data_IF_691159448746
#
_entry.id   IF_691159448746
#
_cell.length_a   1.000
_cell.length_b   1.000
_cell.length_c   1.000
_cell.angle_alpha   90.00
_cell.angle_beta   90.00
_cell.angle_gamma   90.00
#
_symmetry.space_group_name_H-M   'P 1'
#
loop_
_entity.id
_entity.type
_entity.pdbx_description
1 polymer ?
#
# COMPACT_ATOMS: atom_id res chain seq x y z
N UNK A 1 29.95 34.66 -42.44
CA UNK A 1 28.22 35.23 -41.84
C UNK A 1 27.25 33.41 -42.32
N UNK A 2 27.00 32.98 -41.68
CA UNK A 2 26.44 31.36 -41.69
C UNK A 2 25.28 31.92 -40.90
N UNK A 3 24.41 32.21 -42.09
CA UNK A 3 22.97 32.48 -41.52
C UNK A 3 21.93 30.99 -41.25
N UNK A 4 21.58 31.18 -40.08
CA UNK A 4 20.22 30.50 -39.37
C UNK A 4 19.16 29.95 -40.35
N UNK A 5 19.80 28.60 -40.69
CA UNK A 5 18.17 27.92 -41.16
C UNK A 5 17.79 27.09 -40.22
N UNK A 6 16.31 27.29 -39.58
CA UNK A 6 16.12 26.02 -38.24
C UNK A 6 14.88 27.12 -37.44
N UNK A 7 14.24 27.34 -38.18
CA UNK A 7 12.42 26.36 -37.27
C UNK A 7 11.76 26.20 -38.61
N UNK A 8 11.37 26.22 -39.25
CA UNK A 8 10.37 26.23 -40.48
C UNK A 8 10.41 24.93 -40.84
N UNK A 9 11.44 24.06 -41.01
CA UNK A 9 11.25 22.63 -41.93
C UNK A 9 10.58 21.49 -40.70
N UNK A 10 10.84 21.63 -39.13
CA UNK A 10 9.91 21.33 -38.39
C UNK A 10 8.50 21.98 -38.16
N UNK A 11 7.83 22.90 -38.35
CA UNK A 11 7.04 23.22 -38.67
C UNK A 11 6.23 22.59 -39.51
N UNK A 12 7.04 22.64 -40.95
CA UNK A 12 6.22 21.54 -42.11
C UNK A 12 6.03 20.14 -41.82
N UNK A 13 6.90 19.53 -41.14
CA UNK A 13 7.10 18.16 -40.43
C UNK A 13 5.82 17.69 -39.38
N UNK A 14 5.64 18.50 -38.69
CA UNK A 14 4.49 18.59 -37.69
C UNK A 14 3.40 18.84 -38.28
N UNK A 15 3.29 20.15 -39.06
CA UNK A 15 2.04 20.43 -39.78
C UNK A 15 1.41 19.06 -40.92
N UNK A 16 2.34 18.57 -41.71
CA UNK A 16 2.11 17.22 -42.65
C UNK A 16 1.78 16.01 -41.58
N UNK A 17 2.30 15.88 -40.42
CA UNK A 17 2.31 14.91 -39.96
C UNK A 17 0.75 15.03 -39.47
N UNK A 18 0.41 16.58 -38.81
CA UNK A 18 -0.71 16.68 -38.42
C UNK A 18 -2.07 16.74 -38.97
N UNK A 19 -1.33 16.80 -40.52
CA UNK A 19 -2.79 16.61 -41.80
C UNK A 19 -2.79 15.59 -42.07
N UNK A 20 -2.01 14.57 -41.89
CA UNK A 20 -1.54 13.30 -41.74
C UNK A 20 -2.51 12.60 -41.13
N UNK A 21 -2.51 13.08 -39.79
CA UNK A 21 -3.58 12.13 -38.24
C UNK A 21 -4.99 12.87 -38.44
N UNK A 22 -5.14 14.48 -39.13
CA UNK A 22 -6.16 14.99 -39.65
C UNK A 22 -6.81 14.02 -40.21
N UNK A 23 -6.66 13.55 -41.47
CA UNK A 23 -7.03 12.78 -42.45
C UNK A 23 -7.32 11.57 -41.70
N UNK A 24 -6.44 10.90 -41.58
CA UNK A 24 -6.31 9.73 -40.85
C UNK A 24 -7.47 9.83 -40.02
N UNK A 25 -7.82 10.70 -38.72
CA UNK A 25 -9.34 10.74 -38.31
C UNK A 25 -10.09 10.74 -39.24
N UNK A 26 -10.10 11.29 -39.92
CA UNK A 26 -11.90 11.90 -40.85
C UNK A 26 -12.02 10.56 -41.44
N UNK A 27 -10.92 9.73 -41.91
CA UNK A 27 -11.00 8.78 -42.47
C UNK A 27 -11.63 7.54 -41.81
N UNK A 28 -10.79 7.31 -40.60
CA UNK A 28 -11.60 6.15 -39.67
C UNK A 28 -12.73 6.36 -39.34
N UNK A 29 -13.37 7.92 -38.63
CA UNK A 29 -14.41 7.85 -38.47
C UNK A 29 -15.65 7.94 -39.74
N UNK A 30 -15.17 7.79 -41.29
CA UNK A 30 -16.06 7.59 -42.17
C UNK A 30 -16.12 6.25 -42.19
N UNK A 31 -14.86 5.49 -41.96
CA UNK A 31 -14.96 3.90 -42.43
C UNK A 31 -15.51 2.87 -41.44
N UNK A 32 -15.87 3.88 -40.20
CA UNK A 32 -16.78 3.56 -38.89
C UNK A 32 -18.44 3.84 -39.36
N UNK A 33 -18.41 4.69 -39.71
CA UNK A 33 -19.49 5.02 -40.00
C UNK A 33 -20.72 4.52 -41.24
N UNK A 34 -19.20 3.79 -41.92
CA UNK A 34 -19.79 3.03 -43.03
C UNK A 34 -19.71 1.42 -42.53
N UNK A 35 -19.06 1.07 -41.76
CA UNK A 35 -18.84 -0.45 -41.51
C UNK A 35 -20.56 -0.65 -39.82
N UNK A 36 -20.61 0.67 -39.69
CA UNK A 36 -21.85 1.04 -38.67
C UNK A 36 -23.05 1.00 -39.12
N UNK A 37 -22.87 1.11 -40.69
CA UNK A 37 -24.45 1.16 -41.46
C UNK A 37 -24.38 -0.37 -42.51
N UNK A 38 -23.35 -0.79 -42.33
CA UNK A 38 -22.74 -2.76 -43.03
C UNK A 38 -22.95 -3.43 -41.89
N UNK A 39 -23.29 -3.05 -40.59
CA UNK A 39 -23.59 -3.98 -39.43
C UNK A 39 -22.66 -4.91 -39.26
N UNK A 40 -21.69 -4.45 -39.53
CA UNK A 40 -20.37 -5.62 -39.41
C UNK A 40 -19.97 -4.68 -37.92
N UNK A 41 -20.32 -5.42 -36.64
CA UNK A 41 -19.84 -4.34 -35.14
C UNK A 41 -18.38 -5.01 -34.87
N UNK A 42 -18.39 -5.87 -35.19
CA UNK A 42 -16.59 -6.54 -35.04
C UNK A 42 -15.68 -5.77 -35.33
N UNK A 43 -15.92 -5.23 -36.54
CA UNK A 43 -14.88 -4.77 -37.17
C UNK A 43 -14.88 -3.09 -37.20
N UNK A 44 -16.09 -2.89 -36.76
CA UNK A 44 -15.98 -1.03 -35.71
C UNK A 44 -15.77 -1.16 -35.05
N UNK A 45 -15.91 -1.99 -34.17
CA UNK A 45 -14.93 -2.01 -32.88
C UNK A 45 -13.37 -2.12 -32.90
N UNK A 46 -12.94 -3.29 -33.74
CA UNK A 46 -11.49 -2.89 -34.00
C UNK A 46 -10.81 -1.51 -34.54
N UNK A 47 -11.87 -0.80 -35.27
CA UNK A 47 -11.20 0.63 -36.18
C UNK A 47 -11.55 1.64 -34.81
N UNK A 48 -12.59 1.88 -33.68
CA UNK A 48 -12.56 2.01 -33.00
C UNK A 48 -11.10 1.77 -31.81
N UNK A 49 -10.84 0.29 -31.36
CA UNK A 49 -9.45 0.49 -30.69
C UNK A 49 -8.59 0.99 -31.42
N UNK A 50 -8.25 0.59 -32.57
CA UNK A 50 -6.76 1.11 -33.84
C UNK A 50 -7.25 2.64 -33.50
N UNK A 51 -8.07 3.29 -33.59
CA UNK A 51 -8.26 4.75 -33.67
C UNK A 51 -7.59 5.02 -32.18
N UNK A 52 -8.26 4.73 -31.46
CA UNK A 52 -8.04 5.40 -30.05
C UNK A 52 -6.33 4.91 -29.79
N UNK A 53 -5.63 4.06 -30.59
CA UNK A 53 -3.86 3.81 -30.01
C UNK A 53 -3.46 4.62 -30.74
N UNK A 54 -3.63 5.40 -31.84
CA UNK A 54 -3.39 6.01 -32.93
C UNK A 54 -3.32 7.59 -32.79
N UNK A 55 -4.48 8.12 -32.08
CA UNK A 55 -4.58 9.17 -31.85
C UNK A 55 -3.95 9.83 -31.17
N UNK A 56 -3.81 11.33 -31.45
CA UNK A 56 -2.92 11.93 -29.82
C UNK A 56 -4.11 12.26 -28.99
N UNK A 57 -3.45 12.29 -27.39
CA UNK A 57 -4.38 12.05 -26.24
C UNK A 57 -5.65 13.26 -26.13
N UNK A 58 -5.16 14.38 -26.61
CA UNK A 58 -6.06 15.69 -25.94
C UNK A 58 -7.24 15.59 -27.46
N UNK A 59 -6.64 14.93 -28.11
CA UNK A 59 -8.23 14.30 -29.26
C UNK A 59 -9.13 13.49 -29.37
N UNK A 60 -8.79 12.19 -28.07
CA UNK A 60 -8.87 11.16 -28.21
C UNK A 60 -10.73 11.17 -27.25
N UNK A 61 -10.68 12.19 -26.11
CA UNK A 61 -11.90 12.41 -25.71
C UNK A 61 -13.50 11.88 -26.53
N UNK A 62 -13.58 12.62 -27.71
CA UNK A 62 -14.54 12.67 -28.32
C UNK A 62 -14.74 11.37 -29.30
N UNK A 63 -13.69 11.09 -29.40
CA UNK A 63 -13.60 9.49 -29.61
C UNK A 63 -14.23 7.90 -28.91
N UNK A 64 -14.03 8.06 -27.36
CA UNK A 64 -14.10 7.41 -26.88
C UNK A 64 -15.55 8.12 -26.29
N UNK A 65 -15.93 9.24 -26.21
CA UNK A 65 -17.83 9.34 -26.12
C UNK A 65 -18.23 8.77 -26.77
N UNK A 66 -17.93 8.46 -28.62
CA UNK A 66 -18.66 7.90 -29.29
C UNK A 66 -18.36 6.39 -28.91
N UNK A 67 -17.43 5.97 -28.93
CA UNK A 67 -17.10 4.69 -28.41
C UNK A 67 -18.04 3.63 -27.73
N UNK A 68 -18.07 4.24 -26.23
CA UNK A 68 -18.95 4.02 -25.17
C UNK A 68 -20.21 4.06 -25.80
N UNK A 69 -20.44 5.59 -26.54
CA UNK A 69 -22.04 5.20 -27.08
C UNK A 69 -22.24 3.96 -27.53
N UNK A 70 -21.28 3.91 -28.77
CA UNK A 70 -21.57 2.70 -29.49
C UNK A 70 -21.30 1.45 -28.86
N UNK A 71 -20.97 0.77 -27.69
CA UNK A 71 -20.98 0.13 -26.60
C UNK A 71 -22.47 -0.41 -26.67
N UNK A 72 -22.77 1.06 -26.03
CA UNK A 72 -24.26 1.06 -25.08
C UNK A 72 -25.48 0.61 -26.13
N UNK A 73 -24.90 1.23 -27.14
CA UNK A 73 -26.23 0.54 -28.31
C UNK A 73 -25.99 -0.62 -28.80
N UNK A 74 -24.79 -1.19 -28.73
CA UNK A 74 -24.19 -2.82 -29.97
C UNK A 74 -23.29 -3.60 -28.96
N UNK A 75 -23.12 -2.85 -27.81
CA UNK A 75 -22.07 -3.79 -27.31
C UNK A 75 -23.06 -5.04 -25.89
N UNK A 76 -22.04 -5.85 -25.66
CA UNK A 76 -22.33 -6.48 -24.83
C UNK A 76 -22.28 -5.69 -22.80
N UNK A 77 -22.64 -6.45 -22.20
CA UNK A 77 -22.37 -5.53 -20.86
C UNK A 77 -20.74 -5.68 -20.58
N UNK A 78 -20.15 -6.97 -20.39
CA UNK A 78 -18.45 -7.04 -20.28
C UNK A 78 -17.95 -5.85 -21.36
N UNK A 79 -18.48 -5.77 -22.41
CA UNK A 79 -17.47 -4.62 -23.86
C UNK A 79 -17.94 -3.13 -23.05
N UNK A 80 -19.37 -2.77 -22.75
CA UNK A 80 -19.56 -1.49 -22.02
C UNK A 80 -18.12 -1.16 -20.95
N UNK A 81 -17.84 -2.25 -20.11
CA UNK A 81 -17.32 -2.03 -18.72
C UNK A 81 -15.73 -2.32 -19.24
N UNK A 82 -15.32 -2.94 -20.42
CA UNK A 82 -14.17 -2.69 -20.69
C UNK A 82 -14.17 -1.54 -21.35
N UNK A 83 -14.71 -0.59 -21.89
CA UNK A 83 -14.24 0.73 -22.81
C UNK A 83 -14.33 1.79 -21.40
N UNK A 84 -15.54 1.46 -20.40
CA UNK A 84 -15.25 2.36 -19.58
C UNK A 84 -14.21 2.44 -18.89
N UNK A 85 -13.47 1.28 -18.44
CA UNK A 85 -11.94 0.86 -17.88
C UNK A 85 -10.78 1.39 -18.39
N UNK A 86 -10.98 1.30 -19.56
CA UNK A 86 -9.52 1.52 -21.21
C UNK A 86 -9.81 3.24 -20.96
N UNK A 87 -10.82 4.03 -20.33
CA UNK A 87 -11.23 5.48 -20.69
C UNK A 87 -10.61 6.02 -19.31
N UNK A 88 -10.62 4.95 -17.88
CA UNK A 88 -10.35 5.65 -16.73
C UNK A 88 -8.93 5.18 -16.45
N UNK A 89 -8.39 4.30 -17.31
CA UNK A 89 -6.71 3.70 -17.21
C UNK A 89 -6.07 5.01 -17.26
N UNK A 90 -6.72 5.61 -18.48
CA UNK A 90 -5.74 6.55 -19.69
C UNK A 90 -5.88 7.86 -18.73
N UNK A 91 -7.06 8.05 -17.95
CA UNK A 91 -7.02 9.44 -17.42
C UNK A 91 -6.43 9.42 -16.45
N UNK A 92 -6.13 7.89 -15.44
CA UNK A 92 -5.34 8.08 -14.26
C UNK A 92 -3.68 8.15 -14.57
N UNK A 93 -3.31 7.04 -16.17
CA UNK A 93 -2.13 7.36 -16.55
C UNK A 93 -1.49 8.48 -16.82
N UNK A 94 -2.50 9.93 -17.14
CA UNK A 94 -2.43 10.93 -17.65
C UNK A 94 -1.89 11.93 -15.96
N UNK A 95 -3.20 11.59 -15.40
CA UNK A 95 -2.87 12.27 -13.58
C UNK A 95 -1.29 11.54 -12.91
N UNK A 96 -1.01 10.52 -13.60
CA UNK A 96 0.20 10.26 -12.74
C UNK A 96 1.21 10.80 -13.58
N UNK A 97 1.44 10.50 -14.55
CA UNK A 97 2.16 11.61 -15.61
C UNK A 97 2.86 12.65 -15.20
N UNK A 98 1.39 13.55 -15.23
CA UNK A 98 1.30 15.06 -14.88
C UNK A 98 2.25 15.37 -13.13
N UNK A 99 1.77 14.32 -12.34
CA UNK A 99 2.30 14.73 -10.91
C UNK A 99 2.21 13.34 -10.08
N UNK A 100 3.81 12.41 -10.17
CA UNK A 100 4.34 10.92 -9.71
C UNK A 100 3.62 10.90 -8.31
N UNK A 101 4.27 12.56 -7.69
CA UNK A 101 3.68 12.26 -6.36
C UNK A 101 3.19 12.40 -5.71
N UNK A 102 1.47 12.30 -6.48
CA UNK A 102 0.04 11.95 -6.01
C UNK A 102 0.02 10.55 -5.79
N UNK A 103 0.03 10.39 -4.74
CA UNK A 103 -0.39 8.93 -3.99
C UNK A 103 -1.86 8.82 -4.46
N UNK A 104 -2.82 9.68 -4.31
CA UNK A 104 -3.92 9.56 -4.25
C UNK A 104 -4.73 8.82 -5.67
N UNK A 105 -4.17 9.32 -6.60
CA UNK A 105 -4.12 9.23 -8.01
C UNK A 105 -3.79 7.41 -8.27
N UNK A 106 -2.49 7.13 -7.52
CA UNK A 106 -2.25 5.66 -7.88
C UNK A 106 -2.97 4.82 -7.03
N UNK A 107 -3.58 5.19 -5.99
CA UNK A 107 -4.51 4.46 -4.97
C UNK A 107 -5.70 4.03 -6.05
N UNK A 108 -6.34 5.24 -6.72
CA UNK A 108 -7.47 5.13 -7.52
C UNK A 108 -7.23 4.06 -8.63
N UNK A 109 -5.89 4.31 -9.23
CA UNK A 109 -5.48 3.41 -10.33
C UNK A 109 -5.28 2.05 -9.93
N UNK A 110 -4.34 1.71 -8.84
CA UNK A 110 -4.22 0.48 -8.97
C UNK A 110 -5.93 -0.24 -8.26
N UNK A 111 -6.84 0.42 -7.83
CA UNK A 111 -8.06 -0.35 -7.61
C UNK A 111 -8.83 -0.41 -8.97
N UNK A 112 -8.61 0.77 -9.70
CA UNK A 112 -9.21 0.15 -11.18
C UNK A 112 -8.57 -0.77 -12.05
N UNK A 113 -6.96 -1.54 -11.41
CA UNK A 113 -6.58 -2.69 -12.34
C UNK A 113 -6.60 -4.00 -10.87
N UNK A 114 -6.91 -3.50 -10.15
CA UNK A 114 -7.07 -5.06 -8.93
C UNK A 114 -9.11 -5.53 -9.80
N UNK A 115 -9.78 -4.71 -10.04
CA UNK A 115 -10.70 -4.84 -10.69
C UNK A 115 -11.16 -5.71 -11.77
N UNK A 116 -9.90 -5.73 -12.42
CA UNK A 116 -9.31 -6.37 -14.16
C UNK A 116 -8.89 -7.39 -13.92
N UNK A 117 -8.42 -7.84 -12.49
CA UNK A 117 -7.67 -8.91 -11.79
C UNK A 117 -6.93 -9.36 -12.91
N UNK A 118 -6.16 -8.33 -13.70
CA UNK A 118 -4.43 -8.90 -14.66
C UNK A 118 -3.48 -8.58 -13.64
N UNK A 119 -3.16 -10.01 -13.03
CA UNK A 119 -1.83 -9.77 -12.29
C UNK A 119 -0.80 -9.31 -12.78
N UNK A 120 -0.33 -9.27 -14.30
CA UNK A 120 1.08 -9.10 -14.21
C UNK A 120 0.85 -7.25 -14.62
N UNK A 121 -0.49 -6.77 -15.04
CA UNK A 121 -0.57 -5.23 -15.04
C UNK A 121 -0.37 -4.32 -13.19
N UNK A 122 -1.35 -5.24 -12.50
CA UNK A 122 -1.23 -4.80 -11.24
C UNK A 122 -0.11 -4.27 -10.68
N UNK A 123 0.77 -5.52 -10.83
CA UNK A 123 2.73 -6.06 -10.28
C UNK A 123 3.42 -4.33 -10.82
N UNK A 124 2.96 -4.66 -12.30
CA UNK A 124 3.95 -3.30 -12.75
C UNK A 124 3.45 -2.01 -12.45
N UNK A 125 2.43 -1.71 -12.55
CA UNK A 125 1.29 -0.21 -11.49
C UNK A 125 2.09 -0.15 -9.95
N UNK A 126 2.47 -1.10 -9.30
CA UNK A 126 2.79 -1.04 -7.62
C UNK A 126 4.13 -0.91 -7.63
N UNK A 127 5.28 -1.50 -8.40
CA UNK A 127 6.35 -1.30 -8.95
C UNK A 127 6.65 0.02 -9.58
N UNK A 128 6.00 1.03 -10.15
CA UNK A 128 6.06 2.33 -10.76
C UNK A 128 5.57 3.05 -9.66
N UNK A 129 4.74 3.12 -8.87
CA UNK A 129 4.21 3.43 -7.71
C UNK A 129 4.87 3.68 -6.91
N UNK A 130 5.76 2.50 -6.20
CA UNK A 130 6.63 2.22 -5.10
C UNK A 130 7.95 2.92 -5.67
N UNK A 131 8.57 3.32 -6.94
CA UNK A 131 9.54 3.72 -7.30
C UNK A 131 9.51 5.37 -6.99
N UNK A 132 8.65 5.74 -6.71
CA UNK A 132 8.48 7.34 -6.50
C UNK A 132 8.61 7.84 -4.89
N UNK A 133 9.33 7.19 -4.65
CA UNK A 133 10.22 7.62 -3.20
C UNK A 133 9.64 9.30 -3.00
N UNK A 134 9.16 9.75 -1.85
CA UNK A 134 8.83 10.68 -1.18
C UNK A 134 10.30 11.49 -0.60
N UNK A 135 10.49 12.79 -1.75
CA UNK A 135 11.19 13.59 -1.19
C UNK A 135 11.90 14.38 -0.14
N UNK A 136 10.46 14.28 0.56
CA UNK A 136 10.65 14.52 2.15
C UNK A 136 10.95 13.94 2.95
N UNK A 137 11.76 13.65 4.22
CA UNK A 137 11.77 12.61 5.33
C UNK A 137 10.62 12.94 6.69
N UNK A 138 9.64 13.65 5.94
CA UNK A 138 8.61 14.19 6.90
C UNK A 138 7.55 12.86 7.27
N UNK A 139 7.33 12.45 8.30
CA UNK A 139 6.35 11.31 8.71
C UNK A 139 5.15 11.54 7.88
N UNK A 140 4.59 12.47 7.48
CA UNK A 140 3.21 13.01 6.90
C UNK A 140 3.24 12.08 5.55
N UNK A 141 4.52 12.68 4.38
CA UNK A 141 4.35 12.22 3.39
C UNK A 141 4.46 11.11 2.96
N UNK A 142 5.26 9.99 3.96
CA UNK A 142 5.69 8.89 3.87
C UNK A 142 4.44 8.20 4.87
N UNK A 143 3.13 8.53 5.58
CA UNK A 143 2.35 7.95 5.24
C UNK A 143 1.56 7.10 4.82
N UNK A 144 1.57 8.17 3.44
CA UNK A 144 0.36 7.79 2.27
C UNK A 144 1.18 6.13 1.11
N UNK A 145 2.84 6.70 1.53
CA UNK A 145 3.50 6.18 0.73
C UNK A 145 3.62 4.16 1.41
N UNK A 146 3.32 4.08 2.37
CA UNK A 146 3.48 3.28 3.48
C UNK A 146 2.34 2.50 3.23
N UNK A 147 1.35 3.47 3.16
CA UNK A 147 -0.13 2.92 2.79
C UNK A 147 -0.33 1.99 1.41
N UNK A 148 0.80 2.54 0.47
CA UNK A 148 0.89 1.97 -1.20
C UNK A 148 1.81 0.76 -0.84
N UNK A 149 2.81 0.51 0.41
CA UNK A 149 3.34 -0.67 0.71
C UNK A 149 2.74 -1.64 1.12
N UNK A 150 1.77 -1.43 2.26
CA UNK A 150 1.04 -2.24 2.68
C UNK A 150 -0.11 -2.72 1.68
N UNK A 151 -0.79 -2.20 1.04
CA UNK A 151 -1.92 -2.10 -0.11
C UNK A 151 -1.01 -3.39 -1.16
N UNK A 152 0.21 -3.03 -1.67
CA UNK A 152 0.71 -4.49 -2.43
C UNK A 152 1.44 -5.47 -1.52
N UNK A 153 1.49 -5.12 -0.61
CA UNK A 153 1.72 -6.42 0.55
C UNK A 153 0.35 -7.49 0.70
N UNK A 154 -0.71 -6.76 0.80
CA UNK A 154 -2.09 -7.36 0.97
C UNK A 154 -2.54 -7.93 -0.37
N UNK A 155 -1.86 -7.23 -1.36
CA UNK A 155 -2.78 -7.57 -3.56
C UNK A 155 -2.19 -9.06 -3.20
N UNK A 156 -0.73 -9.15 -2.94
CA UNK A 156 -0.06 -10.41 -3.05
C UNK A 156 -0.11 -11.25 -2.54
N UNK A 157 -0.28 -10.82 -1.20
CA UNK A 157 -1.08 -12.37 0.07
C UNK A 157 -2.07 -12.79 -0.30
N UNK A 158 -3.16 -12.13 -0.61
CA UNK A 158 -4.62 -12.37 -0.97
C UNK A 158 -5.28 -12.85 -2.24
N UNK A 159 -4.47 -11.87 -3.31
CA UNK A 159 -4.76 -12.45 -4.82
C UNK A 159 -3.74 -12.56 -5.86
N UNK A 160 -2.79 -12.33 -5.25
CA UNK A 160 -1.95 -12.87 -6.25
C UNK A 160 -1.29 -14.71 -5.70
N UNK A 161 -1.50 -14.55 -4.21
CA UNK A 161 -0.85 -15.97 -3.06
C UNK A 161 0.38 -16.16 -3.31
N UNK A 162 0.99 -15.38 -4.06
CA UNK A 162 2.87 -15.60 -3.76
C UNK A 162 3.44 -15.31 -2.41
N UNK A 163 3.79 -15.88 -2.05
CA UNK A 163 4.07 -16.01 -0.39
C UNK A 163 5.99 -15.24 -0.57
N UNK A 164 6.50 -16.06 -1.87
CA UNK A 164 7.90 -15.51 -1.74
C UNK A 164 8.32 -13.98 -2.01
N UNK A 165 7.28 -13.16 -2.76
CA UNK A 165 7.18 -11.77 -3.27
C UNK A 165 6.69 -11.13 -2.21
N UNK A 166 5.80 -11.84 -1.50
CA UNK A 166 5.23 -10.95 -0.01
C UNK A 166 6.20 -10.71 1.10
N UNK A 167 7.16 -11.63 1.41
CA UNK A 167 8.33 -11.54 2.27
C UNK A 167 9.37 -10.55 1.40
N UNK A 168 9.80 -10.67 0.35
CA UNK A 168 10.50 -9.49 -0.59
C UNK A 168 9.95 -8.06 -0.29
N UNK A 169 8.64 -8.00 -0.03
CA UNK A 169 8.09 -6.48 -0.31
C UNK A 169 8.13 -6.27 0.92
N UNK A 170 7.83 -6.83 1.88
CA UNK A 170 8.20 -6.76 3.37
C UNK A 170 9.86 -6.06 3.88
N UNK A 171 10.33 -7.05 3.31
CA UNK A 171 12.23 -6.96 3.94
C UNK A 171 12.21 -5.61 2.45
N UNK A 172 11.89 -4.89 1.59
CA UNK A 172 12.36 -4.02 0.78
C UNK A 172 11.79 -2.49 1.55
N UNK A 173 10.19 -2.62 1.85
CA UNK A 173 9.72 -1.95 2.50
C UNK A 173 10.50 -1.30 3.61
N UNK A 174 10.85 -2.43 4.69
CA UNK A 174 11.98 -1.76 5.96
C UNK A 174 13.03 -1.87 5.97
N UNK A 175 14.13 -2.07 4.74
CA UNK A 175 14.76 -1.48 4.32
C UNK A 175 14.96 0.01 3.91
N UNK A 176 14.36 0.61 3.52
CA UNK A 176 13.82 1.89 2.62
C UNK A 176 13.55 2.96 4.18
N UNK A 177 12.64 2.21 5.01
CA UNK A 177 12.27 3.34 5.65
C UNK A 177 13.28 3.81 6.28
N UNK A 178 13.52 5.26 6.75
CA UNK A 178 14.39 5.88 8.06
C UNK A 178 13.78 5.51 9.41
N UNK A 179 14.07 4.21 9.81
CA UNK A 179 13.69 4.31 11.22
C UNK A 179 14.37 5.31 12.00
N UNK A 180 15.46 5.70 12.30
CA UNK A 180 15.80 6.82 13.14
C UNK A 180 14.89 8.27 13.28
N UNK A 181 14.45 8.49 12.24
CA UNK A 181 13.46 9.80 12.20
C UNK A 181 12.13 9.42 12.29
N UNK A 182 12.10 8.38 11.94
CA UNK A 182 10.50 7.95 12.25
C UNK A 182 10.15 6.27 11.98
N UNK A 183 9.36 5.85 13.16
CA UNK A 183 9.12 4.43 13.43
C UNK A 183 7.47 4.51 12.68
N UNK A 184 7.32 2.96 12.23
CA UNK A 184 5.45 2.57 11.79
C UNK A 184 5.81 1.50 12.16
N UNK A 185 5.24 1.29 13.61
CA UNK A 185 4.82 0.20 14.17
C UNK A 185 3.75 -0.83 13.15
N UNK A 186 2.93 -0.41 12.49
CA UNK A 186 1.77 -0.65 11.55
C UNK A 186 2.58 -1.82 10.68
N UNK A 187 3.74 -1.73 9.94
CA UNK A 187 4.24 -2.52 8.95
C UNK A 187 4.81 -3.90 10.03
N UNK A 188 5.57 -3.34 11.00
CA UNK A 188 6.36 -4.21 11.35
C UNK A 188 5.44 -5.66 12.22
N UNK A 189 4.48 -5.09 12.76
CA UNK A 189 3.06 -5.77 13.32
C UNK A 189 2.10 -6.85 12.08
N UNK A 190 2.28 -5.97 10.73
CA UNK A 190 1.95 -6.83 9.31
C UNK A 190 2.75 -8.03 9.21
N UNK A 191 4.16 -7.36 8.97
CA UNK A 191 4.92 -8.50 8.43
C UNK A 191 4.73 -9.55 9.25
N UNK A 192 5.26 -9.14 10.97
CA UNK A 192 5.07 -10.48 12.13
C UNK A 192 3.77 -11.80 11.97
N UNK A 193 2.59 -10.68 11.64
CA UNK A 193 1.38 -11.53 11.38
C UNK A 193 1.19 -11.95 9.95
N UNK A 194 2.31 -11.73 9.40
CA UNK A 194 2.06 -12.57 7.85
C UNK A 194 3.34 -13.62 7.75
N UNK A 195 4.20 -13.84 8.43
CA UNK A 195 5.25 -14.51 8.94
C UNK A 195 4.11 -15.97 9.86
N UNK A 196 3.62 -15.36 10.78
CA UNK A 196 2.54 -16.41 11.65
C UNK A 196 1.65 -17.12 10.63
N UNK A 197 0.96 -16.55 9.63
CA UNK A 197 0.18 -17.28 9.34
C UNK A 197 0.75 -18.05 7.97
N UNK A 198 2.58 -18.05 7.40
CA UNK A 198 3.41 -18.98 7.00
C UNK A 198 4.03 -19.66 8.15
N UNK A 199 3.14 -20.26 9.27
CA UNK A 199 3.43 -21.04 10.15
C UNK A 199 5.37 -21.07 10.63
N UNK A 200 5.71 -19.80 9.77
CA UNK A 200 7.06 -19.63 9.98
C UNK A 200 7.40 -18.34 11.83
N UNK A 201 7.75 -19.27 12.89
CA UNK A 201 7.69 -18.77 14.10
C UNK A 201 8.96 -17.89 14.55
N UNK A 202 9.80 -18.63 13.28
CA UNK A 202 11.32 -17.94 13.58
C UNK A 202 11.57 -16.81 12.98
N UNK A 203 10.88 -16.94 11.92
CA UNK A 203 10.86 -15.47 10.99
C UNK A 203 10.04 -14.42 11.67
N UNK A 204 8.78 -14.39 12.32
CA UNK A 204 8.16 -13.90 12.92
C UNK A 204 8.75 -12.95 14.13
N UNK A 205 9.65 -13.68 14.83
CA UNK A 205 10.53 -13.33 16.21
C UNK A 205 11.30 -12.75 15.68
N UNK A 206 12.33 -12.82 14.84
CA UNK A 206 13.14 -12.11 14.05
C UNK A 206 13.23 -10.57 13.86
N UNK A 207 11.87 -10.57 13.10
CA UNK A 207 11.23 -9.37 12.64
C UNK A 207 10.25 -8.40 13.71
N UNK A 208 9.92 -9.06 14.37
CA UNK A 208 9.82 -8.43 15.93
C UNK A 208 10.79 -8.23 16.74
N UNK A 209 11.52 -9.03 16.92
CA UNK A 209 13.13 -8.29 17.83
C UNK A 209 13.53 -7.53 16.84
N UNK A 210 13.90 -7.21 15.75
CA UNK A 210 14.48 -6.15 15.04
C UNK A 210 13.84 -4.65 15.02
N UNK A 211 12.48 -5.08 15.04
CA UNK A 211 11.72 -4.10 15.44
C UNK A 211 11.72 -3.30 16.98
N UNK A 212 11.76 -4.27 17.66
CA UNK A 212 11.90 -3.76 19.19
C UNK A 212 13.62 -2.35 19.31
N UNK A 213 13.95 -3.47 18.46
CA UNK A 213 15.94 -2.42 18.23
C UNK A 213 15.97 -1.37 17.73
N UNK A 214 15.55 -1.59 16.76
CA UNK A 214 15.77 -0.44 15.94
C UNK A 214 13.98 0.47 16.28
N UNK A 215 12.90 0.32 16.48
CA UNK A 215 11.96 1.29 16.64
C UNK A 215 11.02 1.14 17.88
N UNK A 216 11.51 1.14 19.00
CA UNK A 216 10.65 0.61 19.83
C UNK A 216 9.86 1.48 20.41
N UNK A 217 8.30 0.88 20.56
CA UNK A 217 6.84 1.39 20.63
C UNK A 217 6.11 0.56 21.23
N UNK A 218 5.55 0.65 22.33
CA UNK A 218 4.37 -0.27 23.33
C UNK A 218 3.63 -0.81 22.58
N UNK A 219 3.02 -0.35 21.27
CA UNK A 219 2.23 -1.50 20.50
C UNK A 219 2.63 -2.37 19.60
N UNK A 220 4.40 -2.18 19.64
CA UNK A 220 4.74 -3.50 19.13
C UNK A 220 5.19 -4.28 20.32
N UNK A 221 5.74 -4.06 21.23
CA UNK A 221 5.65 -4.88 22.51
C UNK A 221 4.24 -5.53 23.15
N UNK A 222 3.11 -5.01 22.89
CA UNK A 222 1.99 -5.05 23.61
C UNK A 222 1.36 -6.25 22.53
N UNK A 223 1.51 -6.42 21.63
CA UNK A 223 0.98 -7.25 20.60
C UNK A 223 2.12 -8.60 20.24
N UNK A 224 3.43 -7.87 20.35
CA UNK A 224 4.41 -9.25 20.54
C UNK A 224 3.77 -10.31 21.52
N UNK A 225 3.93 -9.60 22.84
CA UNK A 225 3.50 -10.47 23.84
C UNK A 225 1.99 -10.90 23.79
N UNK A 226 1.72 -10.65 23.45
CA UNK A 226 0.05 -11.07 22.95
C UNK A 226 0.51 -12.45 22.06
N UNK A 227 1.19 -12.58 21.18
CA UNK A 227 1.55 -13.32 20.50
C UNK A 227 2.12 -14.66 20.64
N UNK A 228 3.25 -14.09 22.15
CA UNK A 228 3.82 -15.28 22.72
C UNK A 228 3.23 -16.39 23.40
N UNK A 229 2.02 -15.15 24.32
CA UNK A 229 0.96 -15.81 25.30
C UNK A 229 -0.08 -16.61 24.55
N UNK A 230 0.17 -16.44 22.94
CA UNK A 230 -0.81 -17.34 22.44
C UNK A 230 -0.24 -18.64 21.91
N UNK A 231 1.26 -18.47 21.73
CA UNK A 231 2.00 -19.64 21.80
C UNK A 231 2.26 -20.41 23.20
N UNK A 232 1.89 -20.21 24.40
CA UNK A 232 2.49 -20.81 25.52
C UNK A 232 3.95 -20.26 26.28
N UNK A 233 4.35 -19.57 25.58
CA UNK A 233 5.71 -19.06 26.45
C UNK A 233 6.51 -17.99 27.02
N UNK A 234 5.63 -18.74 28.30
CA UNK A 234 5.91 -17.68 29.30
C UNK A 234 6.87 -17.31 29.74
N UNK A 235 8.28 -17.89 29.71
CA UNK A 235 9.46 -17.38 29.39
C UNK A 235 9.61 -16.65 28.73
N UNK A 236 9.19 -16.29 27.98
CA UNK A 236 9.89 -15.36 26.66
C UNK A 236 8.95 -14.38 27.30
N UNK A 237 7.39 -14.60 27.26
CA UNK A 237 6.53 -13.24 27.63
C UNK A 237 7.62 -12.21 28.67
N UNK A 238 7.74 -12.65 29.69
CA UNK A 238 8.91 -12.25 31.28
C UNK A 238 10.15 -11.55 30.99
N UNK A 239 11.01 -12.22 29.68
CA UNK A 239 11.60 -11.44 28.81
C UNK A 239 11.65 -10.58 28.65
N UNK A 240 10.24 -9.79 27.29
CA UNK A 240 10.13 -9.05 26.88
C UNK A 240 9.03 -7.96 27.74
N UNK A 241 8.73 -8.41 28.89
CA UNK A 241 8.11 -7.53 29.81
C UNK A 241 9.26 -6.62 30.19
N UNK A 242 9.86 -7.25 31.19
CA UNK A 242 11.33 -6.46 31.28
C UNK A 242 12.04 -5.97 30.23
N UNK A 243 12.29 -6.36 29.38
CA UNK A 243 12.79 -5.22 28.18
C UNK A 243 12.00 -4.18 27.71
N UNK A 244 10.46 -4.06 28.40
CA UNK A 244 9.24 -2.64 27.98
C UNK A 244 9.12 -2.07 28.87
N UNK A 245 9.88 -2.76 30.59
CA UNK A 245 10.11 -1.97 31.49
C UNK A 245 11.56 -1.18 31.60
N UNK A 246 12.78 -1.55 30.98
CA UNK A 246 13.94 -1.17 30.97
C UNK A 246 13.69 -0.08 29.55
N UNK A 247 13.08 0.30 28.69
CA UNK A 247 12.47 0.92 27.83
C UNK A 247 11.31 2.15 28.25
N UNK A 248 10.53 1.79 29.12
CA UNK A 248 9.72 2.73 29.27
C UNK A 248 8.86 2.67 30.97
N UNK A 249 10.05 2.35 32.04
CA UNK A 249 10.17 2.24 33.62
C UNK A 249 8.61 3.43 33.80
N UNK A 250 7.79 4.00 33.22
CA UNK A 250 6.97 4.80 33.69
C UNK A 250 5.64 4.29 33.13
N UNK A 251 5.98 3.13 32.34
CA UNK A 251 4.56 2.81 31.95
C UNK A 251 3.55 1.87 32.66
N UNK A 252 2.82 2.73 33.44
CA UNK A 252 1.75 1.86 34.42
C UNK A 252 1.23 0.52 33.91
N UNK A 253 0.72 0.68 32.79
CA UNK A 253 -0.15 -0.14 31.80
C UNK A 253 1.16 -1.38 31.76
N UNK A 254 2.77 -1.69 31.30
CA UNK A 254 3.35 -2.30 30.84
C UNK A 254 3.57 -2.89 32.69
N UNK A 255 4.01 -2.79 34.26
CA UNK A 255 3.73 -3.50 35.29
C UNK A 255 2.54 -3.54 35.51
N UNK A 256 1.26 -3.30 34.81
CA UNK A 256 0.03 -3.94 35.39
C UNK A 256 -0.45 -5.58 34.80
N UNK A 257 0.07 -5.22 33.77
CA UNK A 257 -0.16 -6.86 32.64
C UNK A 257 1.44 -7.33 33.43
N UNK A 258 2.21 -7.13 33.38
CA UNK A 258 3.53 -7.91 33.84
C UNK A 258 2.51 -9.11 34.85
N UNK A 259 2.54 -7.98 36.10
CA UNK A 259 1.67 -8.67 36.95
C UNK A 259 0.99 -9.44 36.98
N UNK A 260 0.21 -9.05 36.12
CA UNK A 260 -1.41 -10.43 35.79
C UNK A 260 -0.82 -11.41 35.27
N UNK A 261 -0.11 -11.49 34.56
CA UNK A 261 0.65 -12.75 33.83
C UNK A 261 0.96 -13.10 34.78
N UNK A 262 1.84 -12.71 35.66
CA UNK A 262 1.99 -13.82 36.94
C UNK A 262 1.43 -14.16 37.94
N UNK A 263 0.41 -13.31 38.17
CA UNK A 263 -0.78 -13.74 38.72
C UNK A 263 -1.75 -15.35 38.19
N UNK A 264 -1.53 -14.66 36.74
CA UNK A 264 -2.48 -15.97 36.23
C UNK A 264 -1.62 -17.17 36.41
N UNK A 265 -0.36 -17.08 36.33
CA UNK A 265 0.78 -18.47 36.73
C UNK A 265 0.58 -18.96 38.02
N UNK A 266 -0.39 -18.03 39.10
CA UNK A 266 -0.18 -18.22 40.56
C UNK A 266 1.30 -18.26 41.04
N UNK A 267 1.78 -17.42 40.86
CA UNK A 267 3.35 -16.68 41.20
C UNK A 267 2.95 -15.18 41.66
N UNK A 268 2.16 -15.31 42.93
CA UNK A 268 1.80 -14.70 43.45
C UNK A 268 3.06 -13.80 44.09
N UNK A 269 4.14 -14.16 44.43
CA UNK A 269 4.83 -13.52 45.31
C UNK A 269 5.84 -12.89 44.21
N UNK A 270 5.86 -13.30 43.12
CA UNK A 270 6.56 -12.51 41.86
C UNK A 270 5.70 -11.42 41.53
N UNK A 271 4.40 -11.28 41.64
CA UNK A 271 3.49 -10.35 40.87
C UNK A 271 3.51 -9.39 42.49
N UNK A 272 3.98 -9.36 43.86
CA UNK A 272 4.29 -8.60 44.61
C UNK A 272 5.51 -7.70 44.22
N UNK A 273 6.55 -8.78 44.47
CA UNK A 273 8.31 -7.89 43.81
C UNK A 273 7.72 -7.30 42.58
N UNK A 274 6.89 -7.02 41.66
CA UNK A 274 6.78 -6.44 40.42
C UNK A 274 6.11 -5.27 41.04
N UNK A 275 4.77 -5.29 41.61
CA UNK A 275 3.98 -3.93 41.91
C UNK A 275 5.22 -3.24 43.14
N UNK A 276 6.26 -3.70 43.87
CA UNK A 276 6.94 -3.18 44.73
C UNK A 276 7.95 -2.26 44.12
N UNK A 277 8.36 -2.71 43.08
CA UNK A 277 9.72 -2.20 41.87
C UNK A 277 8.54 -1.34 41.25
N UNK A 278 7.22 -1.62 41.09
CA UNK A 278 6.77 -0.14 40.55
C UNK A 278 6.87 1.00 41.01
N UNK A 279 5.80 0.78 42.57
CA UNK A 279 5.91 1.75 43.70
C UNK A 279 7.17 1.91 43.47
N UNK A 280 8.30 1.80 43.90
CA UNK A 280 9.78 2.41 43.90
C UNK A 280 10.58 3.42 42.86
N UNK A 281 9.27 3.27 41.57
CA UNK A 281 9.59 3.94 40.77
C UNK A 281 9.31 5.56 40.53
N UNK A 282 10.27 6.86 40.83
CA UNK A 282 9.80 8.03 40.85
C UNK A 282 9.13 8.49 40.44
N UNK A 283 8.45 8.17 38.83
CA UNK A 283 8.15 9.29 38.22
C UNK A 283 6.84 7.98 37.30
N UNK A 284 5.33 7.63 37.42
CA UNK A 284 4.49 6.99 37.02
C UNK A 284 3.53 7.68 36.22
N UNK A 285 3.03 7.10 35.05
CA UNK A 285 1.91 8.01 34.04
C UNK A 285 1.02 8.37 34.56
N UNK A 286 0.38 7.00 35.06
CA UNK A 286 -1.41 6.91 35.63
C UNK A 286 -0.84 6.13 36.74
N UNK A 287 -0.67 6.52 38.22
CA UNK A 287 -0.29 5.83 39.79
C UNK A 287 -2.06 5.15 40.08
N UNK A 288 -2.90 5.78 39.64
CA UNK A 288 -4.12 5.42 40.30
C UNK A 288 -5.18 4.72 39.17
N UNK A 289 -4.52 4.15 38.52
CA UNK A 289 -4.41 2.64 37.64
C UNK A 289 -4.21 1.98 38.01
N UNK A 290 -2.52 1.45 38.42
CA UNK A 290 -1.84 1.05 39.42
C UNK A 290 -2.30 0.47 40.79
N UNK A 291 -2.62 1.61 41.64
CA UNK A 291 -3.09 1.53 42.88
C UNK A 291 -4.33 0.76 42.89
N UNK A 292 -5.44 0.64 41.83
CA UNK A 292 -6.54 0.02 41.86
C UNK A 292 -6.24 -1.53 41.34
N UNK A 293 -5.19 -1.79 40.39
CA UNK A 293 -4.83 -3.08 40.40
C UNK A 293 -4.19 -3.30 41.33
N UNK A 294 -3.07 -2.78 42.15
CA UNK A 294 -2.71 -3.85 43.16
C UNK A 294 -4.07 -3.75 44.67
N UNK A 295 -4.63 -2.77 44.80
CA UNK A 295 -5.93 -2.90 45.88
C UNK A 295 -6.76 -4.21 45.30
N UNK A 296 -6.93 -4.55 43.85
CA UNK A 296 -7.86 -6.04 43.64
C UNK A 296 -6.80 -7.10 43.94
N UNK A 297 -5.71 -6.87 42.96
CA UNK A 297 -4.81 -8.29 42.73
C UNK A 297 -4.02 -8.68 43.89
N UNK A 298 -4.11 -7.93 45.05
CA UNK A 298 -3.28 -8.22 45.99
C UNK A 298 -3.87 -8.10 47.73
N UNK A 299 -5.49 -8.08 47.94
CA UNK A 299 -5.72 -8.03 49.03
C UNK A 299 -4.35 -8.21 50.06
N UNK A 300 -4.63 -7.37 51.54
CA UNK A 300 -3.91 -7.66 52.01
C UNK A 300 -4.73 -8.70 53.63
#
# INVERSE_FOLDING_TARGET
MAKLRGPEMCMKWLFRSWLMMRRLKCCLLHLRSFEERCKEMERARCIYKFALDHIPKGRAEDLYRKFVAFEKQYGDKEGIEDAIVGKRRFQYEDEVRKNPLNYDAWFDYIRLEESVTNKGRIREVYERAIANVPPAQEKRYWQRYIYLWINYALYEELDAEDVERTQEVYRECLNLIPHEKFSFAKIWLLAAQFEIRQLNLNGARQVLGNAIGKAPKDKIFKKYIEIEMQLGNIDRCRKLYEKYLEWSPENCYAWSKYAELERSLSETERARSIFELAIAQPALDMPELLWKVIYVLCPI
#
